data_IF_060613716323
#
_entry.id   IF_060613716323
#
_cell.length_a   1.000
_cell.length_b   1.000
_cell.length_c   1.000
_cell.angle_alpha   90.00
_cell.angle_beta   90.00
_cell.angle_gamma   90.00
#
_symmetry.space_group_name_H-M   'P 1'
#
loop_
_entity.id
_entity.type
_entity.pdbx_description
1 polymer ?
#
# COMPACT_ATOMS: atom_id res chain seq x y z
N UNK A 1 -24.46 -7.52 23.70
CA UNK A 1 -24.48 -6.35 22.94
C UNK A 1 -23.37 -5.48 23.29
N UNK A 2 -22.07 -6.02 22.44
CA UNK A 2 -20.91 -4.37 22.06
C UNK A 2 -20.50 -4.75 20.89
N UNK A 3 -20.72 -4.83 19.55
CA UNK A 3 -19.54 -5.16 18.67
C UNK A 3 -18.43 -4.09 18.83
N UNK A 4 -17.63 -4.82 19.06
CA UNK A 4 -16.27 -4.74 18.71
C UNK A 4 -16.31 -3.21 17.39
N UNK A 5 -16.11 -1.93 17.72
CA UNK A 5 -15.95 -1.02 16.84
C UNK A 5 -15.03 -1.26 15.77
N UNK A 6 -14.74 -1.26 14.16
CA UNK A 6 -13.86 -0.98 13.38
C UNK A 6 -12.51 -1.42 13.38
N UNK A 7 -11.61 -2.27 13.76
CA UNK A 7 -10.30 -1.69 14.65
C UNK A 7 -9.54 -0.95 14.04
N UNK A 8 -9.19 0.00 15.10
CA UNK A 8 -8.61 1.29 14.65
C UNK A 8 -7.31 1.28 14.09
N UNK A 9 -7.47 1.77 12.84
CA UNK A 9 -6.12 1.97 11.89
C UNK A 9 -4.88 2.32 12.85
N UNK A 10 -3.68 1.09 12.95
CA UNK A 10 -2.63 1.52 13.87
C UNK A 10 -1.57 2.59 12.96
N UNK A 11 -1.03 3.32 13.65
CA UNK A 11 0.15 4.45 13.19
C UNK A 11 0.90 2.86 12.45
N UNK A 12 1.18 2.10 12.94
CA UNK A 12 2.10 1.28 12.29
C UNK A 12 1.16 0.27 11.07
N UNK A 13 0.35 0.02 11.00
CA UNK A 13 -0.38 -0.17 9.93
C UNK A 13 -0.52 0.73 8.23
N UNK A 14 -0.30 1.81 9.33
CA UNK A 14 -0.23 2.88 8.23
C UNK A 14 1.13 3.35 7.52
N UNK A 15 2.04 3.54 8.69
CA UNK A 15 3.29 3.28 8.25
C UNK A 15 3.84 2.19 7.61
N UNK A 16 3.70 1.15 7.56
CA UNK A 16 3.59 -0.24 6.38
C UNK A 16 3.16 0.33 5.11
N UNK A 17 2.11 0.18 5.25
CA UNK A 17 1.18 0.84 3.71
C UNK A 17 1.81 1.60 2.97
N UNK A 18 2.14 2.79 3.70
CA UNK A 18 3.76 3.84 3.24
C UNK A 18 4.71 3.17 2.40
N UNK A 19 5.10 2.43 3.85
CA UNK A 19 6.45 2.09 2.50
C UNK A 19 6.30 1.15 1.86
N UNK A 20 5.19 -0.03 1.71
CA UNK A 20 5.01 -0.89 0.34
C UNK A 20 4.63 -0.04 -0.66
N UNK A 21 3.88 1.48 -0.56
CA UNK A 21 3.83 2.23 -1.74
C UNK A 21 5.22 2.47 -2.01
N UNK A 22 5.61 3.27 -1.07
CA UNK A 22 7.31 4.21 -1.88
C UNK A 22 8.17 3.09 -2.06
N UNK A 23 8.68 1.71 -1.86
CA UNK A 23 8.72 0.53 -2.59
C UNK A 23 8.66 0.12 -4.13
N UNK A 24 7.35 0.47 -4.02
CA UNK A 24 6.62 0.08 -5.49
C UNK A 24 6.97 1.04 -6.14
N UNK A 25 6.83 1.88 -5.61
CA UNK A 25 7.00 3.48 -6.78
C UNK A 25 8.46 3.33 -7.41
N UNK A 26 9.61 2.84 -6.77
CA UNK A 26 11.28 2.93 -7.47
C UNK A 26 10.76 1.65 -7.70
N UNK A 27 10.23 0.50 -7.31
CA UNK A 27 10.49 -0.57 -8.74
C UNK A 27 9.93 0.12 -9.77
N UNK A 28 8.47 0.46 -9.72
CA UNK A 28 8.16 1.35 -11.75
C UNK A 28 8.72 1.88 -11.96
N UNK A 29 9.63 3.07 -10.91
CA UNK A 29 11.02 3.72 -11.93
C UNK A 29 12.04 2.51 -12.26
N UNK A 30 12.47 1.56 -11.77
CA UNK A 30 13.68 0.60 -12.51
C UNK A 30 13.46 0.03 -13.80
N UNK A 31 11.62 -0.21 -13.50
CA UNK A 31 11.09 -1.30 -14.46
C UNK A 31 10.28 -0.36 -15.63
N UNK A 32 11.20 0.93 -15.80
CA UNK A 32 10.47 1.84 -17.24
C UNK A 32 12.55 1.87 -17.85
N UNK A 33 13.65 1.44 -17.35
CA UNK A 33 14.54 1.40 -17.60
C UNK A 33 15.55 0.43 -18.29
N UNK A 34 14.90 -1.00 -18.65
CA UNK A 34 15.16 -2.06 -18.80
C UNK A 34 13.70 -3.00 -19.82
N UNK A 35 13.81 -3.80 -20.52
CA UNK A 35 13.37 -4.94 -21.08
C UNK A 35 12.56 -5.84 -20.00
N UNK A 36 11.46 -4.66 -19.66
CA UNK A 36 11.06 -5.83 -17.95
C UNK A 36 9.86 -6.47 -18.71
N UNK A 37 10.03 -7.69 -19.03
CA UNK A 37 8.85 -9.02 -19.23
C UNK A 37 7.74 -8.51 -18.23
N UNK A 38 6.98 -10.08 -17.80
CA UNK A 38 6.16 -10.31 -17.35
C UNK A 38 6.04 -9.02 -15.64
N UNK A 39 7.50 -8.80 -15.25
CA UNK A 39 7.21 -8.04 -14.06
C UNK A 39 6.64 -6.73 -13.81
N UNK A 40 6.31 -5.91 -14.98
CA UNK A 40 5.44 -5.06 -15.03
C UNK A 40 4.41 -4.97 -14.81
N UNK A 41 3.51 -5.98 -15.18
CA UNK A 41 2.08 -6.56 -14.58
C UNK A 41 2.05 -6.77 -13.22
N UNK A 42 3.07 -7.05 -12.66
CA UNK A 42 2.49 -7.38 -11.31
C UNK A 42 3.09 -6.40 -10.68
N UNK A 43 3.93 -5.24 -10.72
CA UNK A 43 4.59 -3.91 -10.08
C UNK A 43 3.26 -3.13 -10.29
N UNK A 44 2.80 -2.84 -11.47
CA UNK A 44 1.11 -2.11 -11.73
C UNK A 44 0.30 -2.91 -10.80
N UNK A 45 -0.47 -3.68 -11.15
CA UNK A 45 -0.96 -4.66 -10.29
C UNK A 45 -1.01 -4.27 -8.79
N UNK A 46 0.26 -4.36 -8.28
CA UNK A 46 0.35 -4.47 -6.93
C UNK A 46 0.33 -2.94 -6.42
N UNK A 47 0.68 -1.81 -7.29
CA UNK A 47 0.80 -0.64 -6.92
C UNK A 47 -0.26 -0.04 -6.30
N UNK A 48 -1.32 -0.67 -7.67
CA UNK A 48 -2.81 0.12 -7.52
C UNK A 48 -3.65 -0.21 -6.34
N UNK A 49 -3.48 -1.72 -5.85
CA UNK A 49 -3.62 -2.13 -4.88
C UNK A 49 -3.58 -1.20 -3.26
N UNK A 50 -2.49 -1.40 -3.57
CA UNK A 50 -1.59 -0.83 -1.93
C UNK A 50 -1.87 0.71 -1.89
N UNK A 51 -1.82 0.95 -3.27
CA UNK A 51 -2.12 2.81 -3.63
C UNK A 51 -3.93 2.82 -2.65
N UNK A 52 -4.80 2.04 -3.33
CA UNK A 52 -6.26 2.26 -2.84
C UNK A 52 -6.45 1.47 -1.33
N UNK A 53 -5.70 0.89 -0.93
CA UNK A 53 -5.65 0.51 1.03
C UNK A 53 -4.84 1.54 1.30
N UNK A 54 -3.79 2.01 1.02
CA UNK A 54 -3.48 3.27 1.77
C UNK A 54 -4.61 4.20 1.75
N UNK A 55 -5.37 5.06 0.61
CA UNK A 55 -6.06 6.00 0.92
C UNK A 55 -7.60 5.14 2.36
N UNK A 56 -7.56 4.10 1.60
CA UNK A 56 -8.77 3.54 3.19
C UNK A 56 -7.93 4.02 4.51
N UNK A 57 -7.20 3.56 4.61
CA UNK A 57 -6.38 3.43 5.71
C UNK A 57 -6.36 4.75 6.78
N UNK A 58 -6.04 5.52 5.49
CA UNK A 58 -5.80 7.36 5.70
C UNK A 58 -7.18 7.77 6.17
N UNK A 59 -8.34 7.33 5.39
CA UNK A 59 -9.46 7.82 4.90
C UNK A 59 -10.15 7.44 6.81
N UNK A 60 -9.68 6.02 7.12
CA UNK A 60 -10.22 5.31 8.11
C UNK A 60 -11.50 4.22 8.21
N UNK A 61 -11.32 4.28 6.59
CA UNK A 61 -12.72 3.06 6.00
C UNK A 61 -11.91 2.15 5.68
N UNK A 62 -10.78 1.81 6.00
CA UNK A 62 -9.99 -0.11 6.06
C UNK A 62 -10.70 -0.79 7.15
N UNK A 63 -12.13 -1.13 6.54
CA UNK A 63 -12.51 -2.58 7.17
C UNK A 63 -11.67 -4.11 7.49
N UNK A 64 -10.25 -4.36 6.73
CA UNK A 64 -9.73 -4.98 6.67
C UNK A 64 -11.01 -6.57 5.63
N UNK A 65 -9.86 -7.08 4.49
CA UNK A 65 -10.83 -8.17 3.83
C UNK A 65 -10.44 -7.69 2.23
N UNK A 66 -9.52 -8.36 1.49
CA UNK A 66 -9.34 -8.40 0.27
C UNK A 66 -10.64 -7.88 -1.01
N UNK A 67 -10.23 -7.59 -1.84
CA UNK A 67 -10.99 -8.13 -3.72
C UNK A 67 -12.26 -7.07 -3.37
N UNK A 68 -13.23 -7.53 -4.44
CA UNK A 68 -14.29 -6.97 -5.14
C UNK A 68 -15.39 -5.68 -3.84
N UNK A 69 -14.90 -5.90 -2.97
CA UNK A 69 -15.51 -4.67 -1.96
C UNK A 69 -14.16 -3.34 -1.86
N UNK A 70 -13.23 -3.28 -2.30
CA UNK A 70 -12.07 -2.57 -2.56
C UNK A 70 -12.77 -1.12 -3.49
N UNK A 71 -13.08 -1.66 -4.57
CA UNK A 71 -13.22 -0.44 -5.41
C UNK A 71 -14.97 0.40 -5.04
N UNK A 72 -15.58 -0.49 -4.72
CA UNK A 72 -17.32 -0.06 -4.04
C UNK A 72 -16.82 1.11 -2.65
N UNK A 73 -16.00 0.79 -1.61
CA UNK A 73 -15.44 1.69 -0.43
C UNK A 73 -14.22 2.81 -0.67
N UNK A 74 -13.72 2.65 -2.08
CA UNK A 74 -12.94 3.16 -2.38
C UNK A 74 -13.92 4.43 -2.50
N UNK A 75 -15.02 4.29 -3.52
CA UNK A 75 -16.15 5.19 -4.34
C UNK A 75 -16.80 5.83 -3.29
N UNK A 76 -16.68 4.97 -1.99
CA UNK A 76 -17.86 5.68 -0.61
C UNK A 76 -16.61 6.64 -0.33
N UNK A 77 -15.40 6.46 0.07
CA UNK A 77 -14.75 7.07 1.25
C UNK A 77 -13.95 7.84 0.32
N UNK A 78 -13.15 7.95 -0.68
CA UNK A 78 -12.34 8.90 -2.16
C UNK A 78 -12.58 9.21 -3.26
N UNK A 79 -13.93 9.39 -3.71
CA UNK A 79 -14.52 9.44 -4.69
C UNK A 79 -13.82 9.78 -5.68
N UNK A 80 -14.01 9.18 -6.72
CA UNK A 80 -12.68 8.68 -8.13
C UNK A 80 -12.02 8.28 -8.04
N UNK A 81 -11.11 8.29 -6.83
CA UNK A 81 -10.14 7.18 -7.00
C UNK A 81 -9.58 6.19 -7.93
N UNK A 82 -10.31 5.26 -7.50
CA UNK A 82 -10.74 3.87 -8.31
C UNK A 82 -10.38 4.20 -10.18
N UNK A 83 -11.14 5.01 -10.53
CA UNK A 83 -11.14 5.27 -11.35
C UNK A 83 -10.07 5.82 -12.23
N UNK A 84 -9.32 6.73 -10.93
CA UNK A 84 -7.78 7.84 -11.75
C UNK A 84 -6.79 6.04 -11.90
N UNK A 85 -6.79 5.54 -10.78
CA UNK A 85 -6.57 3.99 -10.55
C UNK A 85 -6.31 3.35 -12.08
N UNK A 86 -7.51 2.86 -12.02
CA UNK A 86 -7.93 2.03 -13.05
C UNK A 86 -6.78 2.51 -14.87
N UNK A 87 -7.24 4.24 -14.57
CA UNK A 87 -6.90 4.83 -16.18
C UNK A 87 -5.42 5.07 -16.38
N UNK A 88 -5.05 5.50 -15.00
CA UNK A 88 -3.29 5.54 -14.61
C UNK A 88 -2.51 4.27 -14.93
N UNK A 89 -3.58 3.04 -14.12
CA UNK A 89 -2.59 1.84 -14.49
C UNK A 89 -2.63 1.10 -16.18
N UNK A 90 -3.99 1.17 -16.26
CA UNK A 90 -3.91 0.81 -17.96
C UNK A 90 -2.41 1.45 -18.68
N UNK A 91 -2.26 2.70 -18.39
CA UNK A 91 -0.99 3.67 -18.99
C UNK A 91 0.09 2.75 -18.82
N UNK A 92 0.19 2.63 -17.30
CA UNK A 92 0.91 2.39 -16.93
C UNK A 92 1.71 0.82 -17.53
N UNK A 93 0.96 -0.41 -17.91
CA UNK A 93 1.25 -1.24 -18.86
C UNK A 93 1.78 -1.32 -20.16
N UNK A 94 1.58 -0.25 -20.47
CA UNK A 94 1.58 0.26 -21.81
C UNK A 94 3.15 0.77 -22.04
N UNK A 95 4.02 1.30 -20.85
CA UNK A 95 5.12 1.79 -20.81
C UNK A 95 5.06 2.63 -20.12
N UNK A 96 3.59 3.93 -19.96
CA UNK A 96 4.02 5.20 -19.50
C UNK A 96 3.12 5.40 -17.88
N UNK A 97 4.76 4.83 -16.94
CA UNK A 97 3.77 4.84 -15.75
C UNK A 97 3.69 6.00 -15.06
N UNK A 98 3.84 7.45 -15.57
CA UNK A 98 3.83 9.05 -14.98
C UNK A 98 2.57 9.22 -13.82
N UNK A 99 1.68 8.71 -15.16
CA UNK A 99 0.30 8.95 -14.50
C UNK A 99 0.11 8.38 -13.17
N UNK A 100 0.47 7.30 -12.98
CA UNK A 100 0.02 5.86 -11.93
C UNK A 100 0.96 6.35 -10.70
N UNK A 101 2.26 6.67 -10.97
CA UNK A 101 3.23 7.34 -9.56
C UNK A 101 2.65 8.39 -9.38
N UNK A 102 2.26 9.78 -10.48
CA UNK A 102 1.62 10.76 -9.81
C UNK A 102 -0.03 10.30 -8.70
N UNK A 103 -0.61 9.43 -9.07
CA UNK A 103 -1.37 9.00 -8.66
C UNK A 103 -1.15 8.20 -7.35
N UNK A 104 -0.34 7.43 -6.80
CA UNK A 104 0.07 6.98 -5.53
C UNK A 104 1.16 8.24 -4.70
N UNK A 105 1.79 9.06 -5.68
CA UNK A 105 2.41 9.50 -4.85
C UNK A 105 1.23 10.61 -3.85
N UNK A 106 0.09 10.93 -4.41
CA UNK A 106 -1.02 12.27 -4.25
C UNK A 106 -1.16 11.51 -2.84
N UNK A 107 -1.57 10.16 -2.66
CA UNK A 107 -1.85 9.18 -1.99
C UNK A 107 -0.98 9.04 -0.70
N UNK A 108 0.22 9.17 -0.89
CA UNK A 108 1.36 9.17 -0.22
C UNK A 108 1.58 10.21 0.82
N UNK A 109 1.37 12.12 -0.19
CA UNK A 109 1.53 12.90 0.31
C UNK A 109 0.42 13.32 1.17
N UNK A 110 -0.58 13.25 1.05
CA UNK A 110 -1.88 12.87 1.69
C UNK A 110 -1.65 11.72 3.20
N UNK A 111 -1.33 11.06 3.20
CA UNK A 111 -0.62 10.14 4.19
C UNK A 111 0.71 10.51 5.16
N UNK A 112 0.99 11.64 4.87
CA UNK A 112 2.29 11.69 5.35
C UNK A 112 3.73 12.09 4.50
N UNK A 113 3.81 11.16 3.46
CA UNK A 113 4.71 11.44 2.49
C UNK A 113 5.55 10.11 2.08
N UNK A 114 6.83 10.01 1.12
CA UNK A 114 7.39 8.44 1.28
C UNK A 114 8.11 8.46 2.66
N UNK A 115 8.05 7.14 2.72
CA UNK A 115 9.05 6.40 3.87
C UNK A 115 9.74 5.35 3.87
N UNK A 116 11.42 5.73 4.03
CA UNK A 116 12.42 5.32 3.38
C UNK A 116 13.34 4.64 4.58
N UNK A 117 13.63 5.58 5.59
CA UNK A 117 15.07 5.33 6.45
C UNK A 117 14.15 4.91 8.05
N UNK A 118 14.51 3.70 8.45
CA UNK A 118 14.53 3.15 9.90
C UNK A 118 13.19 2.38 10.00
N UNK A 119 12.96 2.07 9.01
CA UNK A 119 11.75 1.12 9.28
C UNK A 119 11.88 -0.23 9.85
N UNK A 120 12.04 -0.66 10.33
CA UNK A 120 12.51 -2.31 11.34
C UNK A 120 11.60 -2.41 11.79
N UNK A 121 10.79 -3.73 11.43
CA UNK A 121 9.62 -4.40 12.02
C UNK A 121 10.26 -5.08 12.86
N UNK A 122 10.27 -5.29 14.00
CA UNK A 122 10.68 -5.88 15.47
C UNK A 122 10.02 -7.15 14.28
N UNK A 123 10.61 -8.53 13.87
CA UNK A 123 10.70 -9.35 13.99
C UNK A 123 10.66 -10.16 15.21
N UNK A 124 8.80 -10.79 15.17
CA UNK A 124 8.29 -11.08 16.26
C UNK A 124 8.98 -12.64 16.26
N UNK A 125 9.94 -13.67 16.96
CA UNK A 125 10.50 -14.72 17.17
C UNK A 125 9.37 -15.25 18.00
N UNK A 126 8.51 -15.98 17.93
CA UNK A 126 7.41 -16.71 19.07
C UNK A 126 8.17 -17.76 19.25
N UNK A 127 9.05 -18.28 20.52
CA UNK A 127 9.44 -19.28 21.36
C UNK A 127 10.53 -19.63 21.21
N UNK A 128 11.34 -18.28 22.23
CA UNK A 128 12.93 -18.94 22.64
C UNK A 128 12.47 -18.38 24.22
N UNK A 129 12.74 -19.62 24.75
CA UNK A 129 12.66 -19.88 25.86
C UNK A 129 13.80 -18.99 26.75
N UNK A 130 13.48 -17.81 27.66
CA UNK A 130 14.84 -17.26 28.64
C UNK A 130 16.05 -17.79 28.52
N UNK A 131 17.26 -17.59 28.64
CA UNK A 131 18.18 -18.62 28.89
C UNK A 131 18.50 -18.64 30.34
N UNK A 132 17.84 -19.60 31.36
CA UNK A 132 17.78 -19.25 32.59
C UNK A 132 19.63 -19.07 32.92
N UNK A 133 20.10 -18.14 33.62
CA UNK A 133 21.25 -17.68 34.11
C UNK A 133 20.69 -18.21 35.41
N UNK A 134 20.71 -19.63 35.89
CA UNK A 134 20.66 -20.25 37.21
C UNK A 134 22.41 -20.15 37.40
N UNK A 135 22.98 -19.41 38.67
CA UNK A 135 24.62 -19.78 39.26
C UNK A 135 24.38 -19.65 40.72
#
# INVERSE_FOLDING_TARGET
MLAEGPPVVTVAELEDARYGVSDLLDDLAGCAAREAGGERLFIVGELSRCTAELALLAAGAWAGGGGKQLARRLEEAVPGLAARLQAAGALALEGKSDALSAVAQEVLDGSGGRLWAGYRRQGYLPGMPEASTDR
#
